data_IF_155499500517
#
_entry.id   IF_155499500517
#
_cell.length_a   1.000
_cell.length_b   1.000
_cell.length_c   1.000
_cell.angle_alpha   90.00
_cell.angle_beta   90.00
_cell.angle_gamma   90.00
#
_symmetry.space_group_name_H-M   'P 1'
#
loop_
_entity.id
_entity.type
_entity.pdbx_description
1 polymer ?
#
# COMPACT_ATOMS: atom_id res chain seq x y z
N UNK A 1 -46.06 -52.07 31.63
CA UNK A 1 -46.06 -50.92 32.81
C UNK A 1 -45.25 -50.13 32.26
N UNK A 2 -45.61 -48.93 31.96
CA UNK A 2 -46.68 -48.02 32.42
C UNK A 2 -46.39 -47.64 33.78
N UNK A 3 -45.23 -46.41 34.14
CA UNK A 3 -46.13 -44.92 34.22
C UNK A 3 -44.48 -43.88 34.43
N UNK A 4 -44.34 -42.79 33.35
CA UNK A 4 -45.42 -41.30 33.73
C UNK A 4 -44.91 -40.63 34.16
N UNK A 5 -44.62 -39.13 33.95
CA UNK A 5 -44.50 -37.89 34.63
C UNK A 5 -43.90 -37.58 35.42
N UNK A 6 -42.81 -36.72 36.00
CA UNK A 6 -42.60 -35.64 36.46
C UNK A 6 -42.25 -34.07 36.11
N UNK A 7 -43.05 -33.66 35.97
CA UNK A 7 -43.02 -31.99 35.37
C UNK A 7 -42.17 -30.89 36.07
N UNK A 8 -40.71 -30.66 35.73
CA UNK A 8 -40.39 -29.34 36.37
C UNK A 8 -40.47 -28.10 34.92
N UNK A 9 -41.24 -27.50 34.54
CA UNK A 9 -40.52 -26.33 33.61
C UNK A 9 -39.74 -25.48 34.54
N UNK A 10 -38.46 -25.21 33.66
CA UNK A 10 -37.65 -23.63 33.97
C UNK A 10 -37.52 -23.32 32.38
N UNK A 11 -38.61 -22.06 32.52
CA UNK A 11 -38.39 -21.41 31.38
C UNK A 11 -37.36 -20.44 31.79
N UNK A 12 -35.93 -20.62 31.20
CA UNK A 12 -35.00 -19.58 31.65
C UNK A 12 -35.13 -18.50 30.29
N UNK A 13 -35.44 -17.54 29.97
CA UNK A 13 -35.58 -16.07 29.70
C UNK A 13 -33.86 -16.10 29.36
N UNK A 14 -33.30 -16.51 28.41
CA UNK A 14 -31.95 -16.05 27.95
C UNK A 14 -32.41 -14.73 27.48
N UNK A 15 -32.21 -13.77 27.79
CA UNK A 15 -32.11 -12.15 27.04
C UNK A 15 -30.85 -12.21 26.37
N UNK A 16 -30.67 -12.23 24.96
CA UNK A 16 -29.17 -12.10 24.51
C UNK A 16 -29.46 -10.82 23.77
N UNK A 17 -29.02 -9.55 24.59
CA UNK A 17 -28.98 -8.41 24.26
C UNK A 17 -28.22 -8.41 22.45
N UNK A 18 -28.46 -8.79 21.90
CA UNK A 18 -27.57 -8.52 20.42
C UNK A 18 -27.06 -6.89 20.36
N UNK A 19 -25.92 -6.73 20.87
CA UNK A 19 -24.95 -5.73 20.88
C UNK A 19 -24.81 -5.45 19.16
N UNK A 20 -25.50 -4.43 18.56
CA UNK A 20 -25.70 -4.54 17.15
C UNK A 20 -24.47 -3.12 17.20
N UNK A 21 -23.25 -4.26 16.83
CA UNK A 21 -21.96 -3.37 16.83
C UNK A 21 -21.92 -2.56 15.76
N UNK A 22 -22.04 -1.27 15.64
CA UNK A 22 -22.10 -0.93 14.30
C UNK A 22 -20.05 -0.98 13.09
N UNK A 23 -20.66 -1.86 12.28
CA UNK A 23 -19.40 -1.89 11.53
C UNK A 23 -18.98 -0.70 10.94
N UNK A 24 -17.85 -0.31 11.78
CA UNK A 24 -17.44 0.68 10.89
C UNK A 24 -16.81 0.77 9.51
N UNK A 25 -17.49 1.36 8.63
CA UNK A 25 -17.34 1.06 7.13
C UNK A 25 -15.88 1.82 6.87
N UNK A 26 -15.25 0.99 6.75
CA UNK A 26 -13.62 1.16 6.31
C UNK A 26 -13.86 1.45 4.72
N UNK A 27 -14.20 2.73 4.18
CA UNK A 27 -14.23 3.12 3.17
C UNK A 27 -13.51 2.64 2.40
N UNK A 28 -13.53 1.42 1.68
CA UNK A 28 -12.10 1.12 1.16
C UNK A 28 -11.82 1.96 -0.37
N UNK A 29 -10.62 2.74 0.32
CA UNK A 29 -10.04 4.36 -0.99
C UNK A 29 -10.36 3.44 -2.53
N UNK A 30 -11.01 4.59 -3.24
CA UNK A 30 -11.34 3.18 -4.26
C UNK A 30 -9.27 3.15 -4.74
N UNK A 31 -9.46 2.09 -5.74
CA UNK A 31 -8.45 1.46 -6.22
C UNK A 31 -7.99 2.55 -6.92
N UNK A 32 -6.66 3.69 -6.66
CA UNK A 32 -6.62 4.87 -7.72
C UNK A 32 -6.25 6.11 -6.54
N UNK A 33 -7.26 6.33 -5.98
CA UNK A 33 -7.05 7.08 -5.17
C UNK A 33 -5.73 7.34 -4.53
N UNK A 34 -5.43 6.31 -3.86
CA UNK A 34 -3.70 6.07 -3.33
C UNK A 34 -3.10 6.20 -3.81
N UNK A 35 -2.66 5.55 -5.14
CA UNK A 35 -1.93 5.54 -6.61
C UNK A 35 -1.85 7.12 -6.65
N UNK A 36 -3.05 7.33 -7.45
CA UNK A 36 -2.51 9.10 -7.52
C UNK A 36 -1.79 10.44 -6.31
N UNK A 37 -2.39 9.90 -5.26
CA UNK A 37 -1.76 10.56 -3.97
C UNK A 37 -0.17 10.15 -4.16
N UNK A 38 0.11 9.10 -4.60
CA UNK A 38 1.47 8.80 -4.06
C UNK A 38 2.52 9.17 -5.09
N UNK A 39 2.03 9.38 -6.32
CA UNK A 39 2.88 10.28 -7.37
C UNK A 39 2.88 11.64 -7.22
N UNK A 40 1.60 11.83 -6.72
CA UNK A 40 1.73 13.65 -6.78
C UNK A 40 2.69 13.78 -5.65
N UNK A 41 2.88 13.11 -4.75
CA UNK A 41 3.68 13.31 -3.47
C UNK A 41 5.33 13.03 -3.79
N UNK A 42 5.32 12.09 -4.84
CA UNK A 42 6.62 11.12 -4.69
C UNK A 42 7.30 12.04 -6.07
N UNK A 43 6.04 12.27 -7.10
CA UNK A 43 6.89 12.83 -8.89
C UNK A 43 6.45 14.16 -9.30
N UNK A 44 5.58 14.78 -8.67
CA UNK A 44 5.32 15.60 -8.99
C UNK A 44 6.42 17.29 -9.64
N UNK A 45 6.69 17.77 -10.30
CA UNK A 45 7.53 18.68 -10.70
C UNK A 45 9.13 18.66 -10.77
N UNK A 46 10.08 19.52 -10.97
CA UNK A 46 11.46 19.29 -11.39
C UNK A 46 11.60 18.92 -9.98
N UNK A 47 11.51 19.19 -8.92
CA UNK A 47 11.75 19.71 -7.60
C UNK A 47 11.14 18.66 -7.09
N UNK A 48 10.83 17.17 -7.13
CA UNK A 48 9.82 16.25 -6.82
C UNK A 48 10.70 15.54 -5.59
N UNK A 49 10.39 15.06 -4.89
CA UNK A 49 10.81 14.06 -4.00
C UNK A 49 11.80 13.09 -4.64
N UNK A 50 11.10 12.03 -5.99
CA UNK A 50 12.10 11.08 -6.58
C UNK A 50 13.32 11.99 -7.44
N UNK A 51 12.93 13.00 -8.17
CA UNK A 51 14.10 13.72 -8.49
C UNK A 51 15.48 14.23 -7.41
N UNK A 52 15.26 14.84 -6.40
CA UNK A 52 16.02 14.70 -5.17
C UNK A 52 17.00 13.86 -5.00
N UNK A 53 15.81 12.74 -4.84
CA UNK A 53 16.55 11.51 -4.46
C UNK A 53 17.20 11.14 -5.47
N UNK A 54 17.11 11.13 -6.61
CA UNK A 54 18.11 10.58 -7.94
C UNK A 54 19.36 11.64 -8.27
N UNK A 55 19.17 13.05 -7.47
CA UNK A 55 20.11 14.11 -7.40
C UNK A 55 21.02 13.89 -5.98
N UNK A 56 20.75 13.28 -5.36
CA UNK A 56 21.42 12.99 -4.15
C UNK A 56 21.27 14.26 -3.23
N UNK A 57 19.88 14.80 -3.31
CA UNK A 57 19.47 16.23 -2.23
C UNK A 57 18.78 15.95 -1.62
N UNK A 58 17.83 14.16 -1.00
CA UNK A 58 17.05 13.93 -0.44
C UNK A 58 17.64 13.15 0.88
N UNK A 59 17.36 14.00 2.26
CA UNK A 59 17.73 13.47 3.43
C UNK A 59 17.05 12.03 3.77
N UNK A 60 17.75 11.55 4.46
CA UNK A 60 17.42 9.82 4.93
C UNK A 60 15.80 9.74 5.31
N UNK A 61 15.30 10.82 5.94
CA UNK A 61 13.95 10.73 6.02
C UNK A 61 13.40 10.65 4.59
N UNK A 62 13.75 11.62 3.74
CA UNK A 62 12.54 11.58 2.51
C UNK A 62 13.13 10.11 1.89
N UNK A 63 14.21 9.70 1.78
CA UNK A 63 14.14 8.75 0.76
C UNK A 63 13.47 7.51 1.70
N UNK A 64 13.42 7.39 3.22
CA UNK A 64 12.65 6.19 3.58
C UNK A 64 10.84 7.07 3.82
N UNK A 65 10.47 7.92 3.73
CA UNK A 65 9.59 8.33 3.11
C UNK A 65 8.70 7.82 1.76
N UNK A 66 9.60 7.34 0.69
CA UNK A 66 10.08 7.53 -0.85
C UNK A 66 9.93 5.75 -0.89
N UNK A 67 10.43 4.91 0.11
CA UNK A 67 10.69 3.47 0.07
C UNK A 67 9.02 3.01 0.53
N UNK A 68 8.85 4.02 1.68
CA UNK A 68 7.11 4.02 1.96
C UNK A 68 6.32 3.85 1.11
N UNK A 69 6.11 4.72 0.30
CA UNK A 69 5.46 5.32 -0.99
C UNK A 69 5.47 3.91 -1.58
N UNK A 70 6.45 3.31 -2.16
CA UNK A 70 6.84 2.47 -3.56
C UNK A 70 6.16 0.88 -2.71
N UNK A 71 6.35 0.64 -1.74
CA UNK A 71 6.32 -0.05 -0.84
C UNK A 71 4.15 -0.10 -0.69
N UNK A 72 3.88 1.25 -0.49
CA UNK A 72 1.78 1.37 -0.73
C UNK A 72 1.70 1.26 -2.20
N UNK A 73 2.76 1.31 -3.51
CA UNK A 73 2.52 1.15 -4.65
C UNK A 73 1.88 -0.14 -5.14
N UNK A 74 3.07 -0.43 -4.70
CA UNK A 74 3.69 -2.43 -4.59
C UNK A 74 2.15 -2.97 -4.52
N UNK A 75 1.81 -2.51 -3.46
CA UNK A 75 0.90 -3.58 -2.19
C UNK A 75 -0.84 -3.25 -3.57
N UNK A 76 -1.02 -2.02 -4.08
CA UNK A 76 -1.61 -1.95 -5.28
C UNK A 76 -2.07 -1.75 -6.11
N UNK A 77 -3.45 -2.55 -6.90
CA UNK A 77 -3.58 -3.14 -7.71
C UNK A 77 -3.52 -2.00 -9.22
N UNK A 78 -3.19 -2.17 -10.23
CA UNK A 78 -2.94 -0.88 -10.76
C UNK A 78 -4.50 -0.49 -11.80
N UNK A 79 -4.42 0.57 -12.21
CA UNK A 79 -5.27 1.21 -12.73
C UNK A 79 -5.84 1.34 -13.92
N UNK A 80 -4.84 0.86 -14.93
CA UNK A 80 -4.94 -0.08 -16.63
C UNK A 80 -3.92 -0.96 -16.31
N UNK A 81 -4.14 -1.99 -17.58
CA UNK A 81 -3.00 -2.78 -17.91
C UNK A 81 -3.14 -4.05 -16.87
N UNK A 82 -2.05 -5.27 -16.77
CA UNK A 82 -1.82 -6.13 -16.35
C UNK A 82 -0.94 -6.11 -14.53
N UNK A 83 -1.66 -6.89 -13.58
CA UNK A 83 -1.23 -7.04 -12.55
C UNK A 83 0.58 -7.52 -12.58
N UNK A 84 0.59 -8.03 -13.57
CA UNK A 84 2.06 -8.82 -13.80
C UNK A 84 3.31 -7.72 -13.87
N UNK A 85 2.96 -6.71 -15.15
CA UNK A 85 3.26 -5.46 -15.39
C UNK A 85 4.05 -4.71 -14.55
N UNK A 86 2.83 -4.16 -13.43
CA UNK A 86 2.78 -3.35 -12.46
C UNK A 86 3.44 -4.08 -11.30
N UNK A 87 3.90 -5.22 -10.75
CA UNK A 87 4.51 -6.02 -9.86
C UNK A 87 5.58 -5.71 -10.27
N UNK A 88 5.85 -6.19 -11.64
CA UNK A 88 7.72 -5.96 -11.71
C UNK A 88 8.03 -4.30 -12.00
N UNK A 89 7.08 -3.57 -12.45
CA UNK A 89 7.36 -2.28 -12.84
C UNK A 89 7.57 -1.56 -10.71
N UNK A 90 6.46 -1.59 -9.87
CA UNK A 90 7.00 -1.01 -8.57
C UNK A 90 7.56 -2.38 -7.68
N UNK A 91 8.03 -3.02 -7.93
CA UNK A 91 9.47 -3.91 -7.10
C UNK A 91 10.34 -3.40 -7.41
N UNK A 92 10.55 -2.91 -9.09
CA UNK A 92 11.87 -2.65 -9.15
C UNK A 92 12.47 -1.14 -8.37
N UNK A 93 11.10 0.00 -8.90
CA UNK A 93 11.64 1.31 -8.11
C UNK A 93 11.93 0.73 -6.35
N UNK A 94 10.98 0.16 -5.92
CA UNK A 94 10.95 0.16 -4.24
C UNK A 94 12.21 -0.59 -3.93
N UNK A 95 12.20 -1.98 -4.53
CA UNK A 95 14.02 -2.41 -3.89
C UNK A 95 15.15 -1.83 -4.14
N UNK A 96 15.09 -0.52 -5.21
CA UNK A 96 15.79 0.35 -5.39
C UNK A 96 16.33 1.52 -4.46
N UNK A 97 15.11 1.66 -4.03
CA UNK A 97 14.74 2.76 -3.03
C UNK A 97 15.00 2.25 -1.52
N UNK A 98 14.93 1.54 -1.70
CA UNK A 98 15.48 0.68 -0.01
C UNK A 98 16.93 -0.35 -0.01
N UNK A 99 17.09 -0.20 -1.39
CA UNK A 99 19.01 -0.29 -1.37
C UNK A 99 19.34 1.27 -0.65
N UNK A 100 18.72 2.21 -1.39
CA UNK A 100 19.46 3.62 -1.33
C UNK A 100 18.98 4.26 0.07
N UNK A 101 18.34 3.61 0.73
CA UNK A 101 17.95 3.99 2.33
C UNK A 101 18.76 3.08 2.93
N UNK A 102 18.93 1.79 2.83
CA UNK A 102 20.25 1.14 3.23
C UNK A 102 21.88 1.89 3.13
N UNK A 103 21.53 2.28 1.91
CA UNK A 103 23.43 2.82 1.50
C UNK A 103 22.71 4.56 0.91
N UNK A 104 22.86 5.02 1.91
CA UNK A 104 22.06 6.95 1.24
C UNK A 104 23.39 7.39 0.78
N UNK A 105 24.45 7.14 1.16
CA UNK A 105 25.59 7.80 0.39
C UNK A 105 26.46 7.30 -0.83
N UNK A 106 26.33 5.37 -1.05
CA UNK A 106 26.81 4.96 -2.00
C UNK A 106 25.98 5.47 -3.90
N UNK A 107 26.91 5.63 -4.58
CA UNK A 107 26.59 6.01 -5.85
C UNK A 107 26.05 5.48 -6.57
N UNK A 108 26.55 4.11 -6.77
CA UNK A 108 25.49 2.92 -7.07
C UNK A 108 24.36 2.67 -6.99
N UNK A 109 23.76 2.89 -5.28
CA UNK A 109 22.53 2.33 -4.89
C UNK A 109 21.38 3.45 -5.99
N UNK A 110 22.06 4.47 -5.76
CA UNK A 110 21.59 5.53 -6.63
C UNK A 110 21.72 5.76 -7.89
N UNK A 111 22.75 5.37 -8.56
CA UNK A 111 22.51 4.58 -9.60
C UNK A 111 21.50 4.18 -10.45
N UNK A 112 21.26 2.67 -9.63
CA UNK A 112 20.16 1.66 -9.59
C UNK A 112 19.01 2.43 -9.26
N UNK A 113 18.39 3.25 -8.76
CA UNK A 113 17.46 3.74 -8.34
C UNK A 113 17.22 4.71 -9.06
N UNK A 114 17.72 5.56 -9.92
CA UNK A 114 17.34 6.49 -11.29
C UNK A 114 17.31 5.79 -12.46
N UNK A 115 17.99 4.21 -12.65
CA UNK A 115 17.57 3.55 -13.45
C UNK A 115 16.22 2.62 -13.41
N UNK A 116 15.96 2.40 -12.48
CA UNK A 116 14.01 1.80 -12.01
C UNK A 116 13.26 2.58 -12.16
N UNK A 117 13.67 4.13 -12.10
CA UNK A 117 12.96 5.21 -12.37
C UNK A 117 12.32 5.35 -13.65
N UNK A 118 11.58 4.71 -14.52
CA UNK A 118 11.01 4.43 -15.84
C UNK A 118 9.63 5.11 -15.76
N UNK A 119 9.54 6.31 -15.81
CA UNK A 119 8.46 7.40 -16.16
C UNK A 119 7.56 6.66 -16.97
N UNK A 120 7.86 7.19 -18.18
CA UNK A 120 7.51 6.91 -19.45
C UNK A 120 7.27 5.02 -19.46
N UNK A 121 7.36 4.05 -19.28
CA UNK A 121 7.28 2.54 -19.49
C UNK A 121 6.17 2.16 -18.17
N UNK A 122 6.25 3.18 -17.49
CA UNK A 122 4.97 2.88 -16.16
C UNK A 122 3.75 3.49 -16.88
N UNK A 123 3.83 5.00 -16.75
CA UNK A 123 3.09 5.71 -17.58
C UNK A 123 2.12 5.14 -18.65
N UNK A 124 2.80 4.55 -19.62
CA UNK A 124 2.23 3.84 -20.91
C UNK A 124 1.71 3.01 -20.52
N UNK A 125 1.99 2.15 -19.77
CA UNK A 125 0.96 0.43 -19.07
C UNK A 125 -0.03 0.60 -18.17
N UNK A 126 -0.27 1.97 -17.66
CA UNK A 126 -0.88 2.29 -16.08
C UNK A 126 -1.14 3.55 -15.75
N UNK A 127 -1.44 4.55 -16.73
CA UNK A 127 -2.22 5.89 -16.53
C UNK A 127 -3.38 6.21 -17.71
#
# INVERSE_FOLDING_TARGET
MKLNRFSITIVAVVVVVAATIPTASTRAAAPGSNISRIMKAAHTGRNSLANRAKAGKASAREIDALARMYRSLYNQKPPKGSAASWKQKTVAILRASETMKRKPTDPKARAAYSKALNCTACHRAHR
#
